data_IF_708078581465
#
_entry.id   IF_708078581465
#
_cell.length_a   1.000
_cell.length_b   1.000
_cell.length_c   1.000
_cell.angle_alpha   90.00
_cell.angle_beta   90.00
_cell.angle_gamma   90.00
#
_symmetry.space_group_name_H-M   'P 1'
#
loop_
_entity.id
_entity.type
_entity.pdbx_description
1 polymer ?
#
# COMPACT_ATOMS: atom_id res chain seq x y z
N UNK A 1 -23.06 53.39 -7.94
CA UNK A 1 -22.47 52.41 -7.20
C UNK A 1 -21.17 52.32 -6.51
N UNK A 2 -21.57 52.42 -5.36
CA UNK A 2 -20.36 52.61 -4.33
C UNK A 2 -19.38 51.85 -4.38
N UNK A 3 -18.10 52.15 -4.53
CA UNK A 3 -16.35 51.79 -4.43
C UNK A 3 -16.24 51.13 -3.60
N UNK A 4 -17.13 50.63 -2.24
CA UNK A 4 -16.68 49.92 -1.61
C UNK A 4 -17.04 48.35 -1.41
N UNK A 5 -17.96 48.22 -2.01
CA UNK A 5 -18.15 46.74 -2.00
C UNK A 5 -17.24 45.96 -2.83
N UNK A 6 -16.65 46.48 -3.83
CA UNK A 6 -15.91 45.51 -4.62
C UNK A 6 -14.72 45.26 -3.66
N UNK A 7 -14.25 45.62 -2.68
CA UNK A 7 -12.99 45.35 -1.39
C UNK A 7 -13.25 44.35 -0.67
N UNK A 8 -14.46 44.68 -0.46
CA UNK A 8 -14.81 43.01 0.78
C UNK A 8 -14.40 41.95 0.18
N UNK A 9 -15.32 41.69 -1.17
CA UNK A 9 -15.67 40.40 -2.10
C UNK A 9 -14.23 40.11 -1.89
N UNK A 10 -12.89 40.49 -2.73
CA UNK A 10 -11.23 40.43 -2.63
C UNK A 10 -10.94 39.63 -1.38
N UNK A 11 -11.26 40.26 -0.31
CA UNK A 11 -10.46 39.87 0.72
C UNK A 11 -11.15 38.76 1.39
N UNK A 12 -12.31 38.01 0.99
CA UNK A 12 -13.18 36.90 1.41
C UNK A 12 -13.07 36.16 0.61
N UNK A 13 -12.57 35.62 -0.68
CA UNK A 13 -12.20 35.42 -1.68
C UNK A 13 -10.89 34.54 -1.33
N UNK A 14 -9.73 35.00 -0.79
CA UNK A 14 -8.43 35.14 -0.48
C UNK A 14 -8.15 34.03 0.57
N UNK A 15 -9.16 34.36 1.63
CA UNK A 15 -8.97 33.09 2.84
C UNK A 15 -9.53 31.68 2.50
N UNK A 16 -11.27 31.97 1.57
CA UNK A 16 -11.83 30.54 1.40
C UNK A 16 -10.55 29.58 0.12
N UNK A 17 -9.60 30.49 -0.84
CA UNK A 17 -8.64 30.02 -1.43
C UNK A 17 -7.47 29.22 -0.60
N UNK A 18 -7.52 30.01 0.46
CA UNK A 18 -5.69 29.51 1.36
C UNK A 18 -6.57 27.99 1.36
N UNK A 19 -7.76 28.20 2.44
CA UNK A 19 -8.39 27.00 3.12
C UNK A 19 -8.39 25.39 2.43
N UNK A 20 -8.63 25.76 1.47
CA UNK A 20 -8.72 25.21 0.60
C UNK A 20 -7.95 24.33 -0.58
N UNK A 21 -6.65 25.35 -0.15
CA UNK A 21 -5.05 24.81 -0.42
C UNK A 21 -4.65 23.86 0.83
N UNK A 22 -5.20 24.40 1.90
CA UNK A 22 -4.56 23.25 3.18
C UNK A 22 -5.72 22.50 3.28
N UNK A 23 -6.28 22.56 3.02
CA UNK A 23 -7.52 21.21 3.09
C UNK A 23 -7.00 20.35 2.35
N UNK A 24 -6.78 20.40 0.72
CA UNK A 24 -5.93 19.70 -0.29
C UNK A 24 -4.89 18.82 -0.19
N UNK A 25 -3.82 19.82 0.72
CA UNK A 25 -2.63 18.58 0.70
C UNK A 25 -2.51 18.05 2.32
N UNK A 26 -3.99 18.24 3.21
CA UNK A 26 -3.89 17.70 4.29
C UNK A 26 -4.62 16.14 3.69
N UNK A 27 -5.53 16.35 2.78
CA UNK A 27 -6.17 15.19 1.92
C UNK A 27 -5.16 14.22 1.25
N UNK A 28 -4.56 14.69 1.01
CA UNK A 28 -3.03 13.73 -0.12
C UNK A 28 -2.31 13.55 1.14
N UNK A 29 -2.11 14.13 1.99
CA UNK A 29 -0.94 13.36 3.00
C UNK A 29 -2.05 12.31 3.42
N UNK A 30 -3.13 12.54 3.71
CA UNK A 30 -4.04 11.17 4.74
C UNK A 30 -4.26 9.98 3.33
N UNK A 31 -4.09 10.51 2.22
CA UNK A 31 -4.76 9.63 1.06
C UNK A 31 -2.86 8.48 0.99
N UNK A 32 -1.77 9.32 1.67
CA UNK A 32 -0.81 8.34 1.30
C UNK A 32 -1.02 6.76 2.08
N UNK A 33 -1.21 5.56 1.46
CA UNK A 33 -2.07 4.47 1.75
C UNK A 33 -0.81 4.00 2.70
N UNK A 34 -0.71 4.18 3.75
CA UNK A 34 0.05 3.47 4.75
C UNK A 34 -1.12 2.94 6.13
N UNK A 35 -1.83 2.61 5.29
CA UNK A 35 -3.18 1.92 6.32
C UNK A 35 -4.02 1.17 5.86
N UNK A 36 -3.48 -0.20 4.92
CA UNK A 36 -3.73 -1.37 4.66
C UNK A 36 -2.72 -2.32 4.45
N UNK A 37 -2.65 -3.44 5.13
CA UNK A 37 -1.72 -4.57 4.80
C UNK A 37 -2.19 -4.94 3.54
N UNK A 38 -1.30 -4.58 2.39
CA UNK A 38 -1.08 -5.03 0.63
C UNK A 38 -1.83 -6.59 0.71
N UNK A 39 -3.20 -6.58 0.35
CA UNK A 39 -3.32 -8.30 -0.16
C UNK A 39 -2.01 -9.31 -0.10
N UNK A 40 -2.27 -10.30 0.15
CA UNK A 40 -0.86 -11.24 0.51
C UNK A 40 -0.50 -11.48 -0.93
N UNK A 41 0.20 -11.19 -1.56
CA UNK A 41 0.76 -11.62 -2.81
C UNK A 41 0.45 -13.03 -3.40
N UNK A 42 1.02 -13.73 -2.71
CA UNK A 42 0.60 -15.33 -2.45
C UNK A 42 -0.20 -15.99 -2.84
N UNK A 43 -1.72 -15.31 -2.03
CA UNK A 43 -3.14 -15.93 -1.86
C UNK A 43 -3.61 -15.00 -2.27
N UNK A 44 -3.62 -13.34 -2.60
CA UNK A 44 -4.64 -12.47 -3.22
C UNK A 44 -5.38 -12.19 -2.08
N UNK A 45 -5.42 -12.25 -0.87
CA UNK A 45 -6.01 -12.00 0.13
C UNK A 45 -8.09 -13.54 0.82
N UNK A 46 -7.42 -13.97 -0.15
CA UNK A 46 -7.55 -15.61 0.37
C UNK A 46 -7.77 -16.34 0.94
N UNK A 47 -6.71 -15.70 1.38
CA UNK A 47 -5.93 -16.59 3.16
C UNK A 47 -5.70 -18.52 3.17
N UNK A 48 -5.97 -18.89 1.57
CA UNK A 48 -5.87 -20.09 1.64
C UNK A 48 -5.31 -20.56 -0.06
N UNK A 49 -4.31 -21.55 0.05
CA UNK A 49 -3.58 -21.78 -1.46
C UNK A 49 -3.88 -23.02 -1.25
N UNK A 50 -4.06 -23.58 -3.05
CA UNK A 50 -3.96 -24.97 -3.10
C UNK A 50 -2.80 -25.98 -2.62
N UNK A 51 -2.87 -26.92 -2.04
CA UNK A 51 -2.61 -27.72 -1.36
C UNK A 51 -1.40 -28.68 -1.99
N UNK A 52 0.11 -28.23 -1.49
CA UNK A 52 1.76 -28.70 -2.39
C UNK A 52 1.29 -30.11 -2.56
N UNK A 53 0.27 -31.31 -2.60
CA UNK A 53 0.46 -32.51 -3.00
C UNK A 53 -0.37 -32.57 -3.69
N UNK A 54 -1.73 -31.29 -4.22
CA UNK A 54 -2.55 -31.58 -5.19
C UNK A 54 -1.66 -31.14 -6.72
N UNK A 55 -0.03 -30.62 -6.93
CA UNK A 55 0.74 -30.61 -7.70
C UNK A 55 1.01 -32.27 -8.26
N UNK A 56 1.55 -33.04 -7.59
CA UNK A 56 2.22 -34.20 -7.55
C UNK A 56 1.57 -35.55 -7.67
N UNK A 57 0.11 -35.53 -7.05
CA UNK A 57 -0.92 -36.26 -6.61
C UNK A 57 -2.31 -35.97 -7.75
N UNK A 58 -2.38 -36.92 -8.67
CA UNK A 58 -3.15 -37.09 -9.69
C UNK A 58 -4.56 -36.89 -9.29
N UNK A 59 -4.60 -36.77 -7.97
CA UNK A 59 -6.19 -36.40 -6.63
C UNK A 59 -6.69 -37.94 -6.29
N UNK A 60 -5.49 -38.85 -5.83
CA UNK A 60 -5.82 -39.94 -5.73
C UNK A 60 -5.34 -40.21 -4.07
N UNK A 61 -4.83 -39.93 -3.60
CA UNK A 61 -4.56 -39.62 -1.89
C UNK A 61 -4.57 -38.49 -1.83
N UNK A 62 -5.58 -38.12 -0.68
CA UNK A 62 -5.38 -36.88 0.41
C UNK A 62 -4.34 -36.41 1.08
N UNK A 63 -3.20 -36.02 0.75
CA UNK A 63 -2.08 -35.80 1.65
C UNK A 63 -2.43 -35.58 3.00
N UNK A 64 -1.64 -35.77 4.12
CA UNK A 64 -1.85 -35.56 5.25
C UNK A 64 -2.21 -33.83 5.31
N UNK A 65 -1.24 -33.41 5.16
CA UNK A 65 -0.79 -32.07 4.59
C UNK A 65 -2.33 -31.05 4.84
N UNK A 66 -3.09 -31.72 4.13
CA UNK A 66 -4.51 -30.84 3.47
C UNK A 66 -5.53 -31.68 4.56
N UNK A 67 -5.35 -33.14 4.56
CA UNK A 67 -6.28 -34.01 5.36
C UNK A 67 -7.24 -34.15 4.34
N UNK A 68 -6.80 -34.45 2.71
CA UNK A 68 -8.14 -34.64 1.56
C UNK A 68 -8.74 -33.07 1.61
N UNK A 69 -8.43 -31.98 1.70
CA UNK A 69 -9.54 -31.23 1.18
C UNK A 69 -8.82 -30.37 0.67
N UNK A 70 -7.70 -30.72 -0.25
CA UNK A 70 -7.08 -29.88 -1.06
C UNK A 70 -6.61 -28.50 -0.86
N UNK A 71 -6.64 -27.68 0.03
CA UNK A 71 -6.51 -26.61 0.26
C UNK A 71 -5.71 -26.43 1.46
N UNK A 72 -4.96 -26.06 1.85
CA UNK A 72 -3.72 -25.39 3.00
C UNK A 72 -4.15 -23.92 3.22
N UNK A 73 -4.18 -24.01 4.24
CA UNK A 73 -3.40 -22.15 4.99
C UNK A 73 -2.49 -21.38 4.10
N UNK A 74 -2.27 -20.41 3.76
CA UNK A 74 -1.42 -19.62 2.97
C UNK A 74 -0.25 -19.33 3.81
N UNK A 75 0.87 -20.11 3.85
CA UNK A 75 2.01 -19.80 4.55
C UNK A 75 2.77 -18.89 4.69
N UNK A 76 2.52 -17.83 3.71
CA UNK A 76 3.25 -16.34 3.12
C UNK A 76 2.67 -15.50 3.63
N UNK A 77 0.92 -15.32 4.33
CA UNK A 77 0.83 -14.64 5.15
C UNK A 77 0.37 -15.31 6.04
N UNK A 78 0.30 -16.75 7.00
CA UNK A 78 -0.10 -17.40 7.82
C UNK A 78 -1.71 -17.85 8.00
N UNK A 79 -2.36 -17.37 7.23
CA UNK A 79 -4.20 -16.74 7.06
C UNK A 79 -4.23 -15.69 6.91
N UNK A 80 -3.68 -14.78 7.32
CA UNK A 80 -4.44 -13.29 7.66
C UNK A 80 -4.37 -12.64 6.20
N UNK A 81 -4.35 -13.17 5.45
CA UNK A 81 -4.95 -12.54 4.49
C UNK A 81 -4.13 -11.18 3.89
N UNK A 82 -3.23 -10.83 4.70
CA UNK A 82 -3.01 -9.25 4.35
C UNK A 82 -1.42 -9.73 4.06
N UNK A 83 -0.28 -8.96 3.26
CA UNK A 83 1.19 -9.15 3.08
C UNK A 83 1.71 -7.94 4.55
N UNK A 84 3.05 -9.08 5.30
CA UNK A 84 2.97 -7.72 6.04
C UNK A 84 3.97 -6.39 4.96
N UNK A 85 3.64 -5.06 4.84
CA UNK A 85 4.94 -4.41 4.32
C UNK A 85 6.25 -4.75 5.08
N UNK A 86 7.26 -4.74 4.16
CA UNK A 86 8.47 -4.65 4.82
C UNK A 86 9.06 -3.15 4.58
N UNK A 87 9.46 -2.91 6.02
CA UNK A 87 9.62 -1.49 6.15
C UNK A 87 11.35 -1.69 5.33
N UNK A 88 11.81 -0.95 3.85
CA UNK A 88 13.08 -1.04 3.77
C UNK A 88 13.65 0.42 3.99
N UNK A 89 14.36 1.10 5.10
CA UNK A 89 15.22 1.83 5.11
C UNK A 89 16.21 1.72 3.58
N UNK A 90 16.22 2.55 2.74
CA UNK A 90 16.68 3.14 1.59
C UNK A 90 17.58 4.54 1.91
N UNK A 91 19.06 3.96 2.79
CA UNK A 91 20.53 4.35 2.59
C UNK A 91 20.59 5.14 1.38
N UNK A 92 20.70 6.58 1.03
CA UNK A 92 21.30 7.45 0.09
C UNK A 92 22.15 7.79 0.52
N UNK A 93 23.40 6.54 0.58
CA UNK A 93 24.78 7.10 1.19
C UNK A 93 25.40 7.16 -0.61
N UNK A 94 25.96 8.48 -0.83
CA UNK A 94 26.83 9.23 -1.64
C UNK A 94 26.80 8.30 -2.82
N UNK A 95 26.76 8.81 -3.70
CA UNK A 95 27.64 8.58 -5.57
C UNK A 95 28.78 8.90 -4.78
N UNK A 96 29.75 7.94 -4.94
CA UNK A 96 31.24 8.12 -5.25
C UNK A 96 31.49 9.04 -6.09
N UNK A 97 31.98 10.32 -5.60
CA UNK A 97 32.29 11.82 -6.53
C UNK A 97 33.37 10.91 -7.19
N UNK A 98 33.82 11.38 -9.04
CA UNK A 98 34.63 10.75 -9.44
C UNK A 98 35.91 11.21 -9.18
N UNK A 99 37.21 10.36 -8.09
CA UNK A 99 38.45 10.51 -8.04
C UNK A 99 39.20 10.41 -9.06
N UNK A 100 39.21 11.71 -10.18
CA UNK A 100 40.27 11.45 -11.13
C UNK A 100 41.50 11.40 -10.11
N UNK A 101 42.40 10.36 -10.45
CA UNK A 101 44.19 10.74 -10.34
C UNK A 101 44.61 10.59 -11.32
N UNK A 102 44.94 11.56 -12.00
CA UNK A 102 46.45 11.48 -12.90
C UNK A 102 46.25 13.30 -12.67
#
# INVERSE_FOLDING_TARGET
>A
MSPGVAMQIVQGASLLASAWLVKSVLDAEDQKPMAGGRECATCNGTRRVPCICTKWSDNDIGCKTCNGSGKMICSSCGGSGTGRPIPVQIRASSIPGNRRSS
#
